data_IF_526897404784
#
_entry.id   IF_526897404784
#
_cell.length_a   1.000
_cell.length_b   1.000
_cell.length_c   1.000
_cell.angle_alpha   90.00
_cell.angle_beta   90.00
_cell.angle_gamma   90.00
#
_symmetry.space_group_name_H-M   'P 1'
#
loop_
_entity.id
_entity.type
_entity.pdbx_description
1 polymer ?
#
# COMPACT_ATOMS: atom_id res chain seq x y z
N UNK A 1 -12.04 30.21 -43.17
CA UNK A 1 -11.23 31.12 -41.74
C UNK A 1 -11.47 29.32 -41.39
N UNK A 2 -10.49 29.22 -40.90
CA UNK A 2 -9.96 27.63 -40.69
C UNK A 2 -9.53 28.14 -39.18
N UNK A 3 -9.88 27.49 -38.13
CA UNK A 3 -9.28 26.62 -36.97
C UNK A 3 -9.87 26.04 -35.77
N UNK A 4 -10.08 24.65 -36.18
CA UNK A 4 -9.89 23.48 -34.70
C UNK A 4 -9.35 24.23 -34.20
N UNK A 5 -9.15 23.49 -32.77
CA UNK A 5 -8.68 22.93 -31.43
C UNK A 5 -9.30 22.30 -30.65
N UNK A 6 -9.39 21.26 -31.20
CA UNK A 6 -9.33 20.37 -30.41
C UNK A 6 -7.94 19.57 -29.73
N UNK A 7 -8.22 20.15 -28.32
CA UNK A 7 -6.71 19.94 -27.82
C UNK A 7 -7.57 18.32 -27.09
N UNK A 8 -6.45 17.29 -27.88
CA UNK A 8 -6.91 16.25 -27.09
C UNK A 8 -5.55 16.01 -26.01
N UNK A 9 -6.32 15.03 -24.90
CA UNK A 9 -5.30 14.44 -23.88
C UNK A 9 -4.19 13.80 -24.48
N UNK A 10 -2.81 14.25 -24.48
CA UNK A 10 -1.85 14.03 -25.34
C UNK A 10 -1.62 12.52 -24.11
N UNK A 11 -1.49 11.34 -25.30
CA UNK A 11 -1.48 9.52 -24.75
C UNK A 11 -0.40 9.54 -23.90
N UNK A 12 0.87 10.30 -24.28
CA UNK A 12 2.51 10.15 -24.00
C UNK A 12 2.73 10.70 -22.24
N UNK A 13 1.69 11.14 -21.60
CA UNK A 13 1.56 11.15 -19.84
C UNK A 13 1.06 9.90 -19.26
N UNK A 14 0.31 8.63 -19.94
CA UNK A 14 -0.09 8.15 -19.26
C UNK A 14 0.70 6.81 -18.78
N UNK A 15 1.70 6.64 -19.80
CA UNK A 15 2.96 6.15 -19.74
C UNK A 15 3.90 6.07 -19.04
N UNK A 16 4.02 6.98 -18.29
CA UNK A 16 5.03 7.40 -17.20
C UNK A 16 4.46 6.74 -15.98
N UNK A 17 2.90 6.73 -15.50
CA UNK A 17 2.31 6.43 -14.73
C UNK A 17 2.31 5.13 -14.07
N UNK A 18 2.34 4.24 -15.34
CA UNK A 18 2.50 2.61 -14.39
C UNK A 18 2.78 2.38 -13.58
N UNK A 19 1.98 1.41 -12.96
CA UNK A 19 1.90 0.65 -11.84
C UNK A 19 2.10 -0.78 -11.39
N UNK A 20 2.82 -1.66 -11.37
CA UNK A 20 2.97 -3.32 -12.16
C UNK A 20 2.01 -3.59 -12.42
N UNK A 21 0.64 -3.94 -11.91
CA UNK A 21 -0.56 -3.81 -12.07
C UNK A 21 -1.02 -4.00 -13.31
N UNK A 22 -0.30 -2.75 -14.65
CA UNK A 22 -0.56 -2.17 -15.79
C UNK A 22 0.50 -2.55 -16.38
N UNK A 23 1.37 -3.27 -16.28
CA UNK A 23 2.68 -3.69 -17.23
C UNK A 23 1.85 -4.81 -18.43
N UNK A 24 2.11 -4.44 -19.43
CA UNK A 24 1.92 -4.86 -20.56
C UNK A 24 3.18 -5.34 -21.03
N UNK A 25 2.64 -6.65 -22.01
CA UNK A 25 4.06 -7.02 -22.57
C UNK A 25 5.24 -6.31 -23.69
N UNK A 26 4.83 -5.03 -23.77
CA UNK A 26 5.62 -3.93 -24.13
C UNK A 26 6.13 -2.50 -23.66
N UNK A 27 4.89 -2.49 -22.48
CA UNK A 27 5.38 -1.66 -21.78
C UNK A 27 5.48 -1.53 -20.08
N UNK A 28 6.59 -1.35 -19.24
CA UNK A 28 6.93 -1.65 -17.95
C UNK A 28 7.23 -0.59 -17.22
N UNK A 29 6.64 -0.58 -16.09
CA UNK A 29 6.67 0.79 -14.88
C UNK A 29 8.31 1.29 -14.84
N UNK A 30 8.68 2.03 -14.66
CA UNK A 30 9.72 2.92 -14.62
C UNK A 30 10.73 2.54 -13.27
N UNK A 31 9.95 2.41 -12.00
CA UNK A 31 10.61 2.02 -11.37
C UNK A 31 10.73 0.56 -11.32
N UNK A 32 10.22 -0.71 -11.95
CA UNK A 32 10.41 -1.79 -12.09
C UNK A 32 11.67 -2.09 -13.04
N UNK A 33 11.92 -0.96 -14.08
CA UNK A 33 13.54 -1.10 -14.46
C UNK A 33 14.98 -0.56 -13.72
N UNK A 34 14.94 0.62 -12.96
CA UNK A 34 15.63 1.27 -11.82
C UNK A 34 15.77 -0.02 -11.01
N UNK A 35 14.75 -0.68 -10.43
CA UNK A 35 14.89 -1.96 -9.00
C UNK A 35 15.64 -2.45 -10.05
N UNK A 36 15.29 -2.95 -11.21
CA UNK A 36 16.25 -4.22 -12.03
C UNK A 36 17.50 -4.14 -12.50
N UNK A 37 17.58 -2.58 -12.75
CA UNK A 37 18.82 -2.46 -13.30
C UNK A 37 20.05 -2.65 -12.73
N UNK A 38 20.40 -3.19 -11.60
CA UNK A 38 21.66 -4.00 -10.99
C UNK A 38 21.12 -5.45 -11.16
N UNK A 39 20.16 -6.00 -11.51
CA UNK A 39 20.36 -7.39 -11.55
C UNK A 39 20.42 -7.75 -13.11
N UNK A 40 20.06 -7.09 -14.14
CA UNK A 40 20.48 -7.47 -15.73
C UNK A 40 21.42 -8.04 -15.85
N UNK A 41 22.45 -8.28 -15.23
CA UNK A 41 23.76 -8.87 -15.78
C UNK A 41 24.11 -9.93 -14.49
N UNK A 42 23.84 -11.24 -14.73
CA UNK A 42 23.76 -12.23 -13.54
C UNK A 42 22.94 -13.61 -13.38
N UNK A 43 23.49 -14.40 -13.17
CA UNK A 43 22.26 -15.33 -12.68
C UNK A 43 21.41 -15.35 -11.49
N UNK A 44 20.25 -15.16 -11.48
CA UNK A 44 19.45 -14.96 -10.69
C UNK A 44 18.33 -15.90 -10.58
N UNK A 45 18.07 -16.67 -9.21
CA UNK A 45 16.85 -17.57 -8.79
C UNK A 45 15.43 -16.75 -9.13
N UNK A 46 14.80 -17.66 -9.33
CA UNK A 46 13.39 -16.91 -9.51
C UNK A 46 13.01 -16.49 -8.27
N UNK A 47 12.98 -17.61 -7.41
CA UNK A 47 12.85 -16.83 -5.71
C UNK A 47 13.37 -14.94 -5.48
N UNK A 48 14.83 -15.52 -5.63
CA UNK A 48 15.54 -13.76 -5.44
C UNK A 48 14.72 -12.88 -6.49
N UNK A 49 14.29 -12.86 -7.67
CA UNK A 49 13.61 -12.31 -8.81
C UNK A 49 11.82 -11.98 -7.45
N UNK A 50 11.09 -12.76 -7.66
CA UNK A 50 9.78 -12.75 -6.93
C UNK A 50 9.99 -12.03 -5.61
N UNK A 51 10.81 -11.91 -5.02
CA UNK A 51 11.59 -10.83 -3.43
C UNK A 51 11.17 -9.89 -4.15
N UNK A 52 12.01 -9.09 -5.08
CA UNK A 52 12.86 -8.04 -5.53
C UNK A 52 10.82 -7.58 -6.04
N UNK A 53 10.22 -8.57 -6.74
CA UNK A 53 9.15 -8.24 -6.97
C UNK A 53 7.79 -7.83 -5.83
N UNK A 54 7.66 -8.55 -5.28
CA UNK A 54 7.52 -8.20 -3.91
C UNK A 54 8.04 -7.05 -3.24
N UNK A 55 8.70 -6.67 -3.29
CA UNK A 55 9.72 -5.49 -2.59
C UNK A 55 9.14 -4.14 -3.17
N UNK A 56 8.69 -4.11 -5.04
CA UNK A 56 8.25 -3.65 -4.89
C UNK A 56 6.59 -2.93 -5.16
N UNK A 57 6.03 -3.84 -5.02
CA UNK A 57 4.71 -3.85 -4.51
C UNK A 57 4.92 -3.65 -3.50
N UNK A 58 5.26 -3.68 -2.35
CA UNK A 58 5.67 -3.23 -0.91
C UNK A 58 5.52 -1.28 -1.07
N UNK A 59 6.70 -0.83 -1.96
CA UNK A 59 6.63 0.28 -2.46
C UNK A 59 5.42 0.91 -2.78
N UNK A 60 4.58 0.25 -3.87
CA UNK A 60 3.72 0.86 -4.02
C UNK A 60 2.69 1.02 -3.31
N UNK A 61 2.65 0.28 -2.35
CA UNK A 61 1.81 0.22 -1.09
C UNK A 61 1.81 1.10 -0.23
N UNK A 62 2.80 2.08 -0.41
CA UNK A 62 3.92 2.94 0.31
C UNK A 62 3.87 2.00 1.89
N UNK A 63 4.75 1.22 1.79
CA UNK A 63 5.80 0.34 2.98
C UNK A 63 7.06 0.79 2.33
N UNK A 64 8.25 1.11 2.67
CA UNK A 64 9.81 1.41 2.58
C UNK A 64 10.39 0.99 3.58
N UNK A 65 11.38 0.63 3.22
CA UNK A 65 12.58 -0.34 4.20
C UNK A 65 13.02 0.55 5.03
N UNK A 66 12.95 0.47 6.21
CA UNK A 66 13.40 1.03 7.48
C UNK A 66 14.88 2.43 7.73
N UNK A 67 15.88 1.28 7.16
CA UNK A 67 17.19 1.91 7.27
C UNK A 67 17.08 3.08 5.46
N UNK A 68 16.21 2.65 4.86
CA UNK A 68 16.31 3.66 3.34
C UNK A 68 15.01 4.72 3.86
N UNK A 69 14.51 4.66 4.55
CA UNK A 69 13.50 5.77 5.15
C UNK A 69 14.16 6.43 5.82
N UNK A 70 15.12 6.35 6.70
CA UNK A 70 15.70 7.26 7.60
C UNK A 70 16.79 8.00 6.67
N UNK A 71 17.58 7.23 5.51
CA UNK A 71 18.14 7.83 4.76
C UNK A 71 17.03 8.85 3.72
N UNK A 72 16.37 8.61 3.11
CA UNK A 72 15.71 9.43 2.56
C UNK A 72 14.14 10.45 2.97
N UNK A 73 14.55 10.17 4.00
CA UNK A 73 13.39 10.80 4.97
C UNK A 73 12.50 12.63 4.32
N UNK A 74 13.52 13.30 3.85
CA UNK A 74 13.52 14.46 3.99
C UNK A 74 13.39 15.08 2.72
N UNK A 75 13.26 13.86 1.46
CA UNK A 75 12.85 13.59 0.17
C UNK A 75 11.48 12.97 0.22
N UNK A 76 10.88 12.27 0.80
CA UNK A 76 9.75 11.63 0.47
C UNK A 76 8.50 12.37 1.35
N UNK A 77 7.35 12.69 0.23
CA UNK A 77 6.15 13.12 0.36
C UNK A 77 5.60 12.57 1.20
N UNK A 78 4.12 13.49 1.97
CA UNK A 78 3.50 12.13 2.85
C UNK A 78 2.52 11.53 2.03
N UNK A 79 2.18 10.28 2.33
CA UNK A 79 0.57 9.49 1.80
C UNK A 79 -0.60 9.47 2.08
N UNK A 80 -1.38 10.21 2.23
CA UNK A 80 -2.50 10.05 2.76
C UNK A 80 -2.97 8.72 3.35
N UNK A 81 -3.79 8.77 4.38
CA UNK A 81 -4.28 7.83 4.97
C UNK A 81 -5.34 6.67 3.90
N UNK A 82 -6.22 7.80 3.32
CA UNK A 82 -7.16 6.98 1.97
C UNK A 82 -6.48 6.86 0.67
N UNK A 83 -5.19 6.86 0.43
CA UNK A 83 -4.68 6.35 -0.66
C UNK A 83 -3.29 5.44 -0.12
N UNK A 84 -2.97 4.43 -1.03
CA UNK A 84 -1.16 3.67 -0.90
C UNK A 84 0.11 4.12 -1.41
N UNK A 85 -0.61 4.81 -2.70
CA UNK A 85 0.40 5.05 -3.80
C UNK A 85 0.73 6.40 -4.18
N UNK A 86 2.20 6.50 -4.49
CA UNK A 86 2.73 8.59 -4.84
C UNK A 86 3.69 8.06 -5.58
N UNK A 87 4.02 8.26 -7.26
CA UNK A 87 4.42 7.99 -8.03
C UNK A 87 6.00 8.15 -7.77
N UNK A 88 6.23 9.16 -6.75
CA UNK A 88 7.89 10.36 -6.99
C UNK A 88 8.52 9.33 -5.83
N UNK A 89 7.91 9.03 -4.59
CA UNK A 89 8.11 8.15 -3.90
C UNK A 89 8.64 6.39 -4.02
N UNK A 90 8.13 6.43 -4.62
CA UNK A 90 8.25 4.72 -5.38
C UNK A 90 9.40 4.83 -6.56
N UNK A 91 9.33 5.93 -7.36
CA UNK A 91 10.40 6.03 -8.02
C UNK A 91 12.12 6.22 -7.60
N UNK A 92 11.52 7.07 -6.47
CA UNK A 92 12.65 7.48 -5.89
C UNK A 92 13.40 6.08 -4.81
N UNK A 93 12.54 5.64 -4.56
CA UNK A 93 13.21 4.16 -3.50
C UNK A 93 13.27 3.36 -4.38
N UNK A 94 12.63 3.06 -5.34
CA UNK A 94 13.18 2.18 -6.43
C UNK A 94 14.24 1.61 -6.88
N UNK A 95 15.20 3.05 -6.82
CA UNK A 95 16.69 3.26 -7.28
C UNK A 95 17.79 2.75 -6.15
N UNK A 96 16.90 2.57 -4.24
CA UNK A 96 18.05 2.04 -3.82
C UNK A 96 18.20 0.86 -3.87
N UNK A 97 19.31 0.08 -3.75
CA UNK A 97 19.38 -1.13 -3.03
C UNK A 97 18.50 -1.75 -2.35
N UNK A 98 17.74 -2.88 -2.56
CA UNK A 98 16.78 -3.58 -1.55
C UNK A 98 17.54 -3.82 -0.28
N UNK A 99 17.42 -3.59 0.77
CA UNK A 99 17.90 -3.96 2.03
C UNK A 99 17.20 -4.94 2.62
N UNK A 100 17.68 -6.32 2.58
CA UNK A 100 17.26 -7.39 3.49
C UNK A 100 18.30 -7.86 4.15
N UNK A 101 17.74 -8.94 5.94
CA UNK A 101 18.66 -10.39 5.72
C UNK A 101 18.15 -11.85 5.47
N UNK A 102 19.37 -11.93 4.59
CA UNK A 102 19.16 -13.35 4.36
C UNK A 102 19.43 -14.61 5.46
N UNK A 103 18.85 -15.33 5.89
CA UNK A 103 19.03 -16.96 6.68
C UNK A 103 18.67 -17.80 6.33
N UNK A 104 19.57 -18.63 6.73
CA UNK A 104 19.25 -20.35 5.77
C UNK A 104 19.41 -20.13 4.51
N UNK A 105 20.55 -19.77 4.03
CA UNK A 105 21.34 -20.32 2.57
C UNK A 105 20.32 -19.78 1.26
N UNK A 106 19.71 -18.20 1.76
CA UNK A 106 18.72 -17.78 0.65
C UNK A 106 17.39 -18.42 0.41
N UNK A 107 17.02 -19.09 1.64
CA UNK A 107 15.57 -19.64 1.98
C UNK A 107 14.83 -19.09 3.11
N UNK A 108 15.42 -17.68 3.89
CA UNK A 108 14.32 -16.57 4.46
C UNK A 108 14.81 -15.50 4.11
N UNK A 109 14.28 -14.79 3.66
CA UNK A 109 14.29 -13.15 3.72
C UNK A 109 13.62 -12.23 4.34
N UNK A 110 14.19 -11.21 5.06
CA UNK A 110 13.43 -10.53 5.98
C UNK A 110 14.11 -9.28 6.09
N UNK A 111 13.03 -8.13 6.20
CA UNK A 111 12.88 -6.77 6.21
C UNK A 111 11.97 -6.08 7.19
N UNK A 112 12.49 -5.12 7.39
CA UNK A 112 11.64 -4.06 8.70
C UNK A 112 10.90 -3.33 7.68
N UNK A 113 9.93 -3.08 7.53
CA UNK A 113 8.53 -1.98 6.70
C UNK A 113 8.40 -0.90 7.55
N UNK A 114 8.27 0.21 6.92
CA UNK A 114 7.52 1.27 7.77
C UNK A 114 6.46 1.88 6.87
N UNK A 115 5.12 2.01 6.93
CA UNK A 115 4.26 2.67 6.17
C UNK A 115 4.71 4.29 5.88
N UNK A 116 4.35 4.52 4.96
CA UNK A 116 4.53 6.22 4.59
C UNK A 116 3.29 6.71 5.26
N UNK A 117 3.24 7.62 5.77
CA UNK A 117 1.92 8.20 5.87
C UNK A 117 1.90 9.82 5.87
N UNK A 118 0.87 10.68 6.45
CA UNK A 118 1.06 12.06 7.01
C UNK A 118 2.20 12.61 7.23
N UNK A 119 2.47 13.84 7.24
CA UNK A 119 3.31 14.23 7.84
C UNK A 119 3.16 14.09 9.05
N UNK A 120 2.27 14.86 9.73
CA UNK A 120 1.94 14.87 10.92
C UNK A 120 2.00 13.49 12.00
N UNK A 121 1.52 12.85 11.25
CA UNK A 121 1.69 11.20 11.75
C UNK A 121 2.82 11.02 11.70
N UNK A 122 3.80 11.11 10.93
CA UNK A 122 5.03 10.92 11.12
C UNK A 122 5.86 11.40 12.10
N UNK A 123 5.71 12.71 12.90
CA UNK A 123 6.46 13.30 13.35
C UNK A 123 6.14 12.88 15.13
N UNK A 124 5.48 12.15 15.49
CA UNK A 124 5.35 11.77 16.59
C UNK A 124 5.86 10.43 17.29
N UNK A 125 6.50 10.63 17.77
CA UNK A 125 7.69 9.54 18.64
C UNK A 125 6.15 8.22 19.15
N UNK A 126 5.45 8.29 19.87
CA UNK A 126 4.86 7.31 20.25
C UNK A 126 3.90 6.35 19.25
N UNK A 127 3.48 7.01 17.99
CA UNK A 127 2.99 6.11 17.34
C UNK A 127 3.95 5.58 16.10
N UNK A 128 5.43 5.99 15.75
CA UNK A 128 6.54 5.48 15.18
C UNK A 128 6.84 3.66 15.37
N UNK A 129 6.18 3.51 16.59
CA UNK A 129 6.13 1.85 16.27
C UNK A 129 5.08 1.19 15.89
N UNK A 130 4.03 1.66 15.73
CA UNK A 130 2.90 1.08 15.26
C UNK A 130 3.31 1.05 13.81
N UNK A 131 3.62 1.88 13.06
CA UNK A 131 3.43 2.14 11.30
C UNK A 131 5.15 1.14 10.99
N UNK A 132 5.87 0.18 12.24
CA UNK A 132 7.08 -0.71 11.90
C UNK A 132 6.12 -2.16 11.62
N UNK A 133 6.65 -2.95 10.49
CA UNK A 133 6.11 -4.05 9.89
C UNK A 133 6.98 -5.21 9.51
N UNK A 134 7.37 -6.35 10.07
CA UNK A 134 8.57 -7.11 9.41
C UNK A 134 7.97 -7.83 7.98
N UNK A 135 8.47 -7.72 6.88
CA UNK A 135 8.30 -8.72 5.81
C UNK A 135 9.13 -9.90 6.15
N UNK A 136 9.01 -11.02 6.11
CA UNK A 136 9.43 -12.37 5.98
C UNK A 136 8.71 -12.98 4.87
N UNK A 137 9.89 -13.58 4.02
CA UNK A 137 9.72 -14.68 3.10
C UNK A 137 10.56 -15.84 3.16
N UNK A 138 9.53 -16.54 2.72
CA UNK A 138 10.28 -18.03 2.76
C UNK A 138 9.99 -18.68 1.81
N UNK A 139 10.80 -19.60 1.56
CA UNK A 139 10.89 -20.45 0.14
C UNK A 139 11.04 -21.72 0.59
N UNK A 140 9.65 -21.93 -0.10
CA UNK A 140 9.27 -23.83 0.24
C UNK A 140 8.87 -24.42 -0.86
N UNK A 141 10.28 -24.68 -1.40
CA UNK A 141 10.19 -25.25 -2.72
C UNK A 141 10.04 -24.81 -4.03
N UNK A 142 8.87 -24.72 -5.05
CA UNK A 142 8.52 -24.02 -5.68
C UNK A 142 7.32 -22.75 -5.41
N UNK A 143 6.81 -22.65 -4.24
CA UNK A 143 6.81 -21.73 -3.42
C UNK A 143 7.26 -20.72 -2.85
N UNK A 144 6.67 -19.38 -2.28
CA UNK A 144 7.27 -18.47 -1.68
C UNK A 144 6.12 -18.40 -0.72
N UNK A 145 6.48 -18.27 0.54
CA UNK A 145 5.35 -18.13 1.76
C UNK A 145 5.93 -16.62 2.47
N UNK A 146 4.81 -14.99 1.80
CA UNK A 146 5.03 -14.07 2.16
C UNK A 146 4.17 -13.51 3.37
N UNK A 147 4.77 -13.42 4.08
CA UNK A 147 4.23 -13.03 5.57
C UNK A 147 4.54 -11.40 6.47
N UNK A 148 4.06 -10.14 6.42
CA UNK A 148 3.82 -9.35 7.19
C UNK A 148 3.00 -8.79 8.00
N UNK A 149 4.16 -9.24 9.31
CA UNK A 149 3.70 -8.94 10.94
C UNK A 149 3.82 -7.47 11.40
N UNK A 150 3.04 -7.46 12.40
CA UNK A 150 3.38 -5.50 13.02
C UNK A 150 4.65 -6.15 14.00
N UNK A 151 5.36 -4.85 14.13
CA UNK A 151 6.37 -5.00 15.38
C UNK A 151 5.73 -4.71 16.35
N UNK A 152 6.70 -5.11 17.83
CA UNK A 152 6.22 -5.05 19.17
C UNK A 152 5.84 -3.27 19.34
N UNK A 153 5.53 -2.38 19.67
CA UNK A 153 4.37 -3.40 20.46
C UNK A 153 3.10 -3.85 20.32
N UNK A 154 2.61 -3.57 19.08
CA UNK A 154 1.41 -4.33 18.69
C UNK A 154 1.09 -5.89 18.52
N UNK A 155 0.18 -5.92 19.19
CA UNK A 155 -0.15 -7.17 19.22
C UNK A 155 -1.24 -7.71 18.40
N UNK A 156 -1.30 -6.87 16.92
CA UNK A 156 -2.30 -7.12 16.61
C UNK A 156 -1.99 -8.36 15.33
N UNK A 157 -2.92 -9.42 14.36
CA UNK A 157 -2.47 -10.18 13.93
C UNK A 157 -1.21 -9.72 12.50
N UNK A 158 -0.50 -10.93 11.85
CA UNK A 158 0.59 -11.00 10.68
C UNK A 158 -0.34 -10.86 9.74
N UNK A 159 -0.19 -10.46 8.30
CA UNK A 159 -0.97 -11.54 7.27
C UNK A 159 -0.08 -12.04 6.70
N UNK A 160 -0.63 -13.33 5.57
CA UNK A 160 0.04 -14.25 4.80
C UNK A 160 0.12 -14.52 3.56
N UNK A 161 0.21 -14.96 2.69
CA UNK A 161 -0.21 -15.58 1.53
C UNK A 161 0.82 -16.27 0.66
N UNK A 162 0.41 -17.70 0.11
CA UNK A 162 1.76 -18.46 -0.71
C UNK A 162 1.32 -18.01 -1.94
N UNK A 163 2.97 -17.89 -2.54
CA UNK A 163 2.80 -17.39 -4.12
C UNK A 163 3.72 -18.51 -4.49
N UNK A 164 3.07 -19.37 -5.86
CA UNK A 164 3.68 -20.51 -6.79
C UNK A 164 5.18 -19.29 -7.63
N UNK A 165 6.16 -19.75 -7.66
CA UNK A 165 7.16 -18.75 -8.12
C UNK A 165 7.25 -19.24 -9.74
N UNK A 166 7.03 -20.41 -9.99
CA UNK A 166 6.86 -20.40 -11.37
C UNK A 166 5.52 -19.56 -12.28
N UNK A 167 4.66 -19.08 -11.76
CA UNK A 167 3.45 -18.52 -11.87
C UNK A 167 3.99 -17.28 -12.16
N UNK A 168 4.74 -16.94 -11.59
CA UNK A 168 5.32 -14.83 -11.41
C UNK A 168 6.30 -14.85 -12.44
N UNK A 169 7.43 -15.83 -12.32
CA UNK A 169 9.18 -15.98 -12.93
C UNK A 169 9.34 -17.07 -13.43
N UNK A 170 9.91 -17.09 -14.74
CA UNK A 170 9.96 -18.19 -15.83
C UNK A 170 11.14 -18.19 -15.39
N UNK A 171 11.79 -19.44 -15.21
CA UNK A 171 13.37 -20.08 -14.52
C UNK A 171 14.22 -19.87 -16.12
N UNK A 172 14.07 -19.65 -17.50
CA UNK A 172 15.13 -19.30 -18.08
C UNK A 172 14.38 -18.01 -18.64
N UNK A 173 15.87 -17.76 -18.97
CA UNK A 173 16.08 -16.43 -19.63
C UNK A 173 16.61 -15.91 -20.84
N UNK A 174 16.13 -15.64 -22.07
CA UNK A 174 15.98 -15.49 -23.28
C UNK A 174 18.04 -14.85 -23.35
N UNK A 175 18.37 -15.17 -24.16
CA UNK A 175 19.66 -14.77 -24.14
C UNK A 175 19.42 -13.13 -24.77
N UNK A 176 20.05 -12.31 -24.93
CA UNK A 176 20.24 -10.96 -25.12
C UNK A 176 18.59 -10.37 -24.89
N UNK A 177 17.76 -10.83 -24.23
CA UNK A 177 16.37 -10.28 -23.57
C UNK A 177 16.38 -9.51 -22.16
N UNK A 178 15.90 -8.68 -21.84
CA UNK A 178 15.90 -7.66 -20.49
C UNK A 178 15.25 -8.81 -19.81
N UNK A 179 15.91 -8.61 -18.10
CA UNK A 179 15.15 -9.25 -17.12
C UNK A 179 14.02 -9.60 -16.97
N UNK A 180 13.52 -8.62 -17.23
CA UNK A 180 12.01 -8.11 -16.91
C UNK A 180 10.98 -9.17 -17.64
N UNK A 181 11.94 -9.84 -19.21
CA UNK A 181 11.06 -10.53 -20.09
C UNK A 181 10.82 -11.93 -19.50
N UNK A 182 11.06 -12.60 -17.97
CA UNK A 182 10.89 -13.69 -17.49
C UNK A 182 9.72 -13.20 -16.80
N UNK A 183 9.18 -12.15 -16.40
CA UNK A 183 7.88 -11.84 -15.42
C UNK A 183 6.62 -11.87 -15.92
N UNK A 184 5.94 -12.58 -14.95
CA UNK A 184 4.62 -12.88 -15.80
C UNK A 184 3.18 -12.74 -14.80
N UNK A 185 1.89 -12.38 -15.19
CA UNK A 185 1.02 -12.26 -14.24
C UNK A 185 1.12 -11.41 -13.19
N UNK A 186 1.67 -9.82 -13.41
CA UNK A 186 2.20 -9.12 -12.65
C UNK A 186 1.12 -8.30 -12.22
N UNK A 187 -0.38 -7.71 -12.86
CA UNK A 187 -1.27 -8.01 -12.37
C UNK A 187 -1.80 -8.47 -11.09
N UNK A 188 -2.00 -9.88 -11.56
CA UNK A 188 -2.48 -10.80 -10.40
C UNK A 188 -1.45 -11.16 -9.34
N UNK A 189 -0.04 -10.57 -9.39
CA UNK A 189 0.98 -10.80 -8.32
C UNK A 189 0.25 -9.86 -7.43
N UNK A 190 0.07 -8.52 -8.01
CA UNK A 190 0.22 -7.42 -7.60
C UNK A 190 -0.92 -6.92 -6.84
N UNK A 191 -2.20 -7.73 -7.05
CA UNK A 191 -3.46 -7.44 -6.87
C UNK A 191 -3.10 -8.66 -5.53
N UNK A 192 -2.49 -10.10 -5.33
CA UNK A 192 -2.64 -10.79 -5.08
C UNK A 192 -1.97 -10.25 -3.25
N UNK A 193 -0.81 -9.59 -3.65
CA UNK A 193 -0.05 -9.23 -3.09
C UNK A 193 -0.57 -7.65 -1.42
N UNK A 194 -1.37 -6.76 -2.13
CA UNK A 194 -2.17 -5.55 -1.71
C UNK A 194 -3.37 -6.06 -0.88
N UNK A 195 -4.51 -7.20 -1.79
CA UNK A 195 -5.29 -7.26 -1.18
C UNK A 195 -5.27 -8.10 0.42
N UNK A 196 -4.02 -9.07 -0.08
CA UNK A 196 -4.42 -10.32 1.61
C UNK A 196 -2.98 -9.36 1.99
N UNK A 197 -2.33 -8.78 1.91
CA UNK A 197 -1.04 -8.58 2.71
C UNK A 197 -0.51 -7.17 2.62
N UNK A 198 -0.20 -6.14 2.17
CA UNK A 198 -0.20 -4.74 2.08
C UNK A 198 -0.97 -3.99 2.68
N UNK A 199 -2.35 -3.88 2.05
CA UNK A 199 -3.56 -3.24 2.06
C UNK A 199 -4.20 -3.73 3.49
N UNK A 200 -4.25 -4.26 3.99
CA UNK A 200 -4.79 -5.18 5.35
C UNK A 200 -3.95 -4.31 6.21
N UNK A 201 -2.45 -4.63 6.27
CA UNK A 201 -1.31 -4.28 6.86
C UNK A 201 -1.61 -2.57 7.32
N UNK A 202 -1.31 -2.40 6.37
CA UNK A 202 -1.77 -0.50 6.53
C UNK A 202 -3.14 -0.39 6.77
N UNK A 203 -3.77 -0.77 6.46
CA UNK A 203 -5.64 -0.46 7.02
C UNK A 203 -5.55 -0.89 8.65
N UNK A 204 -4.66 -1.68 8.61
CA UNK A 204 -4.90 -2.06 10.70
C UNK A 204 -4.36 -1.39 11.33
N UNK A 205 -2.95 -1.06 10.65
CA UNK A 205 -1.98 0.15 11.91
C UNK A 205 -2.71 1.21 11.36
N UNK A 206 -3.47 1.81 10.29
CA UNK A 206 -4.09 3.15 10.24
C UNK A 206 -5.44 3.21 11.44
N UNK A 207 -5.80 2.02 11.50
CA UNK A 207 -7.20 2.04 12.33
C UNK A 207 -6.18 1.88 13.82
N UNK A 208 -4.97 1.19 13.98
CA UNK A 208 -4.66 1.41 15.39
C UNK A 208 -4.04 2.79 15.85
N UNK A 209 -4.50 3.57 15.26
CA UNK A 209 -3.91 5.32 15.18
C UNK A 209 -5.33 6.20 15.03
N UNK A 210 -6.06 5.29 15.06
CA UNK A 210 -7.32 5.86 15.72
C UNK A 210 -7.92 6.75 14.00
N UNK A 211 -7.14 6.53 13.17
CA UNK A 211 -7.72 7.33 11.83
C UNK A 211 -8.82 6.29 10.66
N UNK A 212 -9.51 7.03 10.40
CA UNK A 212 -10.80 5.86 9.79
C UNK A 212 -10.13 6.28 8.17
N UNK A 213 -9.58 4.86 6.95
CA UNK A 213 -9.19 5.10 6.17
C UNK A 213 -10.18 5.86 4.75
N UNK A 214 -11.67 5.88 5.27
CA UNK A 214 -12.45 6.07 4.32
C UNK A 214 -13.39 7.30 5.31
N UNK A 215 -13.78 8.59 4.39
CA UNK A 215 -14.90 9.64 4.68
C UNK A 215 -15.97 8.14 5.18
N UNK A 216 -16.16 7.56 6.20
CA UNK A 216 -17.60 6.97 6.63
C UNK A 216 -18.33 8.21 7.46
N UNK A 217 -19.63 7.86 7.17
CA UNK A 217 -19.89 8.45 8.11
C UNK A 217 -19.91 8.67 9.83
N UNK A 218 -19.26 7.29 10.29
CA UNK A 218 -18.82 7.28 11.21
C UNK A 218 -17.03 8.05 11.63
N UNK A 219 -16.50 8.27 10.97
CA UNK A 219 -15.03 9.07 10.58
C UNK A 219 -15.25 10.81 10.77
N UNK A 220 -16.65 11.10 10.41
CA UNK A 220 -17.09 12.51 10.47
C UNK A 220 -16.49 13.39 11.92
N UNK A 221 -16.13 14.57 11.52
CA UNK A 221 -16.76 15.45 13.03
C UNK A 221 -17.96 15.55 13.62
N UNK A 222 -17.48 15.77 15.02
CA UNK A 222 -19.22 15.72 14.97
C UNK A 222 -19.99 17.22 15.03
N UNK A 223 -19.58 18.25 14.94
CA UNK A 223 -19.88 19.76 14.15
C UNK A 223 -20.69 18.90 12.76
N UNK A 224 -20.32 17.96 11.82
CA UNK A 224 -21.05 17.72 10.56
C UNK A 224 -22.16 16.73 10.97
N UNK A 225 -21.83 15.58 11.86
CA UNK A 225 -23.67 14.81 12.51
C UNK A 225 -24.50 15.95 12.86
N UNK A 226 -24.11 17.13 13.18
CA UNK A 226 -25.19 17.79 14.02
C UNK A 226 -25.62 18.69 12.89
N UNK A 227 -25.13 18.83 11.45
CA UNK A 227 -25.45 19.75 10.60
C UNK A 227 -26.52 18.68 9.73
N UNK A 228 -25.94 17.50 9.45
CA UNK A 228 -26.86 16.47 9.06
C UNK A 228 -27.87 15.88 9.57
N UNK A 229 -27.99 15.72 10.71
CA UNK A 229 -29.10 15.24 11.41
C UNK A 229 -30.02 16.16 12.04
N UNK A 230 -29.96 17.61 11.68
CA UNK A 230 -30.59 18.75 12.08
C UNK A 230 -31.31 18.56 10.45
N UNK A 231 -31.39 18.34 9.12
CA UNK A 231 -31.95 17.69 8.05
C UNK A 231 -32.67 16.53 7.91
N UNK A 232 -32.72 15.30 9.06
CA UNK A 232 -33.58 14.67 9.64
C UNK A 232 -34.56 14.77 10.38
N UNK A 233 -35.99 13.76 10.12
CA UNK A 233 -36.51 13.86 10.84
C UNK A 233 -36.39 12.47 12.05
N UNK A 234 -37.32 12.60 12.63
CA UNK A 234 -37.45 11.43 14.08
C UNK A 234 -37.30 10.41 13.35
N UNK A 235 -38.01 9.34 12.21
CA UNK A 235 -37.98 8.35 12.14
C UNK A 235 -36.45 8.01 11.69
N UNK A 236 -36.02 8.93 10.26
CA UNK A 236 -34.92 8.80 10.19
C UNK A 236 -33.71 8.90 10.96
N UNK A 237 -33.84 9.49 12.13
CA UNK A 237 -32.95 9.68 13.36
C UNK A 237 -33.18 8.09 13.73
N UNK A 238 -34.30 7.21 14.08
CA UNK A 238 -34.20 6.13 14.27
C UNK A 238 -33.75 5.08 13.74
N UNK A 239 -33.53 5.48 12.05
CA UNK A 239 -33.04 4.60 11.59
C UNK A 239 -31.27 4.54 11.72
N UNK A 240 -30.60 6.03 11.39
CA UNK A 240 -29.43 6.10 11.63
C UNK A 240 -28.75 5.37 13.27
N UNK A 241 -29.52 5.59 14.55
CA UNK A 241 -29.27 5.34 15.15
C UNK A 241 -29.38 3.44 15.66
N UNK A 242 -29.67 3.01 14.33
CA UNK A 242 -29.58 1.42 14.85
C UNK A 242 -28.90 1.04 13.88
N UNK A 243 -27.34 1.59 13.22
CA UNK A 243 -26.78 0.95 12.65
C UNK A 243 -25.72 0.98 13.01
N UNK A 244 -25.22 1.66 14.40
CA UNK A 244 -23.73 1.17 15.45
C UNK A 244 -23.86 2.18 17.05
N UNK A 245 -23.55 2.04 17.58
CA UNK A 245 -23.81 2.45 19.28
C UNK A 245 -23.26 4.09 18.83
N UNK A 246 -22.01 4.51 17.97
CA UNK A 246 -21.48 5.76 17.73
C UNK A 246 -22.39 6.55 17.48
N UNK A 247 -23.75 6.23 16.36
CA UNK A 247 -24.51 6.95 15.68
C UNK A 247 -25.79 7.14 16.43
N UNK A 248 -26.24 5.97 17.44
CA UNK A 248 -27.44 5.83 18.41
C UNK A 248 -26.95 7.04 19.78
N UNK A 249 -25.57 7.04 19.90
CA UNK A 249 -25.48 8.26 20.67
C UNK A 249 -25.43 9.47 20.52
N UNK A 250 -24.93 10.03 19.39
CA UNK A 250 -24.89 11.18 18.48
C UNK A 250 -26.66 11.49 18.52
N UNK A 251 -27.67 10.17 17.66
CA UNK A 251 -28.60 10.32 17.41
C UNK A 251 -29.66 10.93 18.62
N UNK A 252 -29.51 10.44 19.99
CA UNK A 252 -29.94 10.60 21.37
C UNK A 252 -29.92 12.27 21.17
N UNK A 253 -28.29 12.31 21.75
CA UNK A 253 -27.98 13.57 21.61
C UNK A 253 -28.79 14.70 21.32
N UNK A 254 -28.65 14.52 20.35
CA UNK A 254 -29.73 16.12 18.71
C UNK A 254 -31.19 15.53 19.57
N UNK A 255 -31.71 14.71 19.68
CA UNK A 255 -33.30 14.35 19.54
C UNK A 255 -33.08 15.13 21.41
N UNK A 256 -32.38 15.14 22.26
CA UNK A 256 -32.68 15.95 23.83
C UNK A 256 -32.27 17.12 23.57
N UNK A 257 -31.63 17.89 22.57
CA UNK A 257 -31.22 18.94 22.61
C UNK A 257 -33.04 19.42 21.46
N UNK A 258 -33.39 18.78 20.49
CA UNK A 258 -34.41 19.43 20.19
C UNK A 258 -35.88 19.30 21.13
N UNK A 259 -36.08 18.60 22.16
CA UNK A 259 -36.29 18.74 23.06
C UNK A 259 -36.29 20.27 24.19
N UNK A 260 -35.41 20.80 24.24
CA UNK A 260 -35.14 21.27 24.61
C UNK A 260 -35.24 22.96 24.02
N UNK A 261 -35.76 22.90 22.99
CA UNK A 261 -35.84 23.98 22.45
C UNK A 261 -37.34 24.18 21.94
N UNK A 262 -38.01 23.80 22.93
CA UNK A 262 -39.78 23.48 22.45
C UNK A 262 -40.29 23.82 23.79
#
# INVERSE_FOLDING_TARGET
MDNERNQGTRPEMLDKALILEQTKQNSIPEHLSQLMAPYQNGKHSSAKLLVLLIHLVALESAFVEEQIFWKKQKQLKPVPTYGSFHLGNVRLLAQEPVVYAIQFDETVFSMILRTLLDEDMQKDAAIMPTLRSRLMIVVLGDELLVTLSPLAPSKQPGYSVSLSIGRYVLNVQPKNKPIYTRFQKLDELSLQLKQNVFQRMRSQQITELGTYLQPSLTGMPEIVYDEIFRHLNRNQLNIVANVNQRLNSLSKHQSNRRAHTR
#
